data_IF_795406786319
#
_entry.id   IF_795406786319
#
_cell.length_a   1.000
_cell.length_b   1.000
_cell.length_c   1.000
_cell.angle_alpha   90.00
_cell.angle_beta   90.00
_cell.angle_gamma   90.00
#
_symmetry.space_group_name_H-M   'P 1'
#
loop_
_entity.id
_entity.type
_entity.pdbx_description
1 polymer ?
#
# COMPACT_ATOMS: atom_id res chain seq x y z
N UNK A 1 -2.18 58.79 -10.00
CA UNK A 1 -2.18 58.04 -8.97
C UNK A 1 -1.84 56.44 -9.46
N UNK A 2 -3.06 56.31 -10.85
CA UNK A 2 -2.77 55.32 -11.84
C UNK A 2 -1.52 54.75 -12.17
N UNK A 3 -0.70 55.14 -12.19
CA UNK A 3 1.18 54.37 -12.77
C UNK A 3 1.91 54.06 -11.33
N UNK A 4 1.58 54.97 -10.43
CA UNK A 4 2.68 54.40 -9.06
C UNK A 4 1.67 52.98 -8.39
N UNK A 5 0.27 53.01 -8.35
CA UNK A 5 -0.13 51.60 -8.05
C UNK A 5 0.37 51.04 -8.99
N UNK A 6 0.01 51.03 -10.35
CA UNK A 6 0.15 49.79 -11.37
C UNK A 6 1.90 48.82 -11.07
N UNK A 7 2.61 49.98 -10.90
CA UNK A 7 4.42 49.85 -10.32
C UNK A 7 4.35 48.56 -9.62
N UNK A 8 3.59 49.06 -8.77
CA UNK A 8 3.88 48.40 -6.88
C UNK A 8 2.96 47.40 -7.50
N UNK A 9 1.47 46.95 -7.94
CA UNK A 9 0.96 45.96 -8.46
C UNK A 9 2.28 44.59 -9.00
N UNK A 10 2.72 45.84 -9.93
CA UNK A 10 3.90 44.99 -10.97
C UNK A 10 5.09 44.22 -9.99
N UNK A 11 5.34 44.82 -9.07
CA UNK A 11 6.60 44.31 -8.35
C UNK A 11 6.30 43.61 -7.37
N UNK A 12 4.60 43.53 -6.91
CA UNK A 12 4.39 42.98 -5.88
C UNK A 12 4.15 41.14 -6.30
N UNK A 13 3.51 41.15 -7.55
CA UNK A 13 3.20 39.96 -8.66
C UNK A 13 4.47 39.46 -8.92
N UNK A 14 5.62 40.22 -9.42
CA UNK A 14 6.63 39.82 -9.62
C UNK A 14 7.43 39.02 -8.31
N UNK A 15 7.64 39.66 -7.34
CA UNK A 15 7.91 39.15 -5.93
C UNK A 15 7.40 37.78 -5.64
N UNK A 16 5.75 37.76 -5.44
CA UNK A 16 5.14 36.34 -5.33
C UNK A 16 5.35 35.16 -6.18
N UNK A 17 5.37 35.86 -7.52
CA UNK A 17 5.77 34.62 -8.88
C UNK A 17 7.18 33.99 -8.27
N UNK A 18 8.14 35.50 -8.19
CA UNK A 18 9.59 35.06 -7.74
C UNK A 18 9.53 33.65 -6.35
N UNK A 19 8.95 33.90 -5.09
CA UNK A 19 8.54 33.24 -4.11
C UNK A 19 7.96 31.58 -4.35
N UNK A 20 6.99 31.82 -5.56
CA UNK A 20 6.45 30.41 -5.78
C UNK A 20 7.01 29.74 -6.53
N UNK A 21 8.40 30.14 -7.61
CA UNK A 21 9.23 29.72 -8.03
C UNK A 21 10.67 29.07 -7.14
N UNK A 22 10.81 29.50 -6.47
CA UNK A 22 11.63 29.49 -5.27
C UNK A 22 11.15 28.35 -4.04
N UNK A 23 9.74 28.20 -3.91
CA UNK A 23 8.95 27.41 -2.97
C UNK A 23 8.70 25.96 -4.06
N UNK A 24 8.43 25.83 -5.12
CA UNK A 24 7.98 25.39 -5.91
C UNK A 24 9.68 24.20 -6.52
N UNK A 25 10.79 24.65 -6.84
CA UNK A 25 12.20 24.70 -6.77
C UNK A 25 12.25 23.68 -5.43
N UNK A 26 12.58 24.12 -4.28
CA UNK A 26 12.46 23.71 -2.69
C UNK A 26 12.05 22.50 -3.13
N UNK A 27 10.30 22.36 -3.06
CA UNK A 27 9.98 21.17 -2.81
C UNK A 27 10.28 20.01 -3.97
N UNK A 28 10.31 20.50 -5.65
CA UNK A 28 11.20 19.32 -6.55
C UNK A 28 12.60 18.64 -6.04
N UNK A 29 13.56 19.87 -5.45
CA UNK A 29 14.98 19.56 -4.96
C UNK A 29 14.38 18.50 -3.98
N UNK A 30 13.87 18.57 -2.54
CA UNK A 30 13.20 17.65 -1.60
C UNK A 30 12.68 16.45 -2.56
N UNK A 31 11.96 16.50 -3.03
CA UNK A 31 11.23 15.48 -3.40
C UNK A 31 12.50 14.42 -4.69
N UNK A 32 12.82 15.15 -5.21
CA UNK A 32 14.39 14.66 -5.92
C UNK A 32 15.21 13.59 -4.99
N UNK A 33 15.63 14.26 -3.42
CA UNK A 33 16.49 13.68 -2.37
C UNK A 33 16.32 11.91 -2.30
N UNK A 34 14.13 11.86 -2.11
CA UNK A 34 13.84 10.62 -2.03
C UNK A 34 14.02 9.96 -2.83
N UNK A 35 13.64 10.61 -3.82
CA UNK A 35 13.57 9.50 -5.59
C UNK A 35 15.26 9.27 -5.74
N UNK A 36 16.13 9.81 -5.29
CA UNK A 36 17.77 9.17 -5.56
C UNK A 36 18.36 8.47 -4.39
N UNK A 37 17.60 8.32 -3.01
CA UNK A 37 18.31 8.02 -2.02
C UNK A 37 18.18 5.95 -2.27
N UNK A 38 19.30 5.97 -2.00
CA UNK A 38 19.98 4.68 -1.77
C UNK A 38 20.03 3.55 -0.94
N UNK A 39 19.85 2.61 -0.92
CA UNK A 39 19.39 1.73 0.36
C UNK A 39 20.49 0.47 0.38
N UNK A 40 21.29 0.59 1.16
CA UNK A 40 21.86 -0.75 1.76
C UNK A 40 21.64 -1.83 2.63
N UNK A 41 20.80 -2.44 2.17
CA UNK A 41 19.83 -3.50 3.21
C UNK A 41 20.95 -4.89 2.72
N UNK A 42 20.63 -5.86 3.70
CA UNK A 42 20.88 -7.05 3.45
C UNK A 42 19.92 -7.80 3.48
N UNK A 43 19.21 -8.69 2.16
CA UNK A 43 18.06 -9.32 2.63
C UNK A 43 18.55 -11.09 3.02
N UNK A 44 17.85 -11.29 4.03
CA UNK A 44 18.03 -12.68 4.72
C UNK A 44 17.11 -13.46 3.81
N UNK A 45 17.76 -14.78 3.26
CA UNK A 45 17.25 -15.78 1.80
C UNK A 45 16.33 -16.16 3.34
N UNK A 46 15.51 -16.48 2.21
CA UNK A 46 13.94 -17.15 2.87
C UNK A 46 13.80 -18.70 1.41
N UNK A 47 13.27 -20.23 2.13
CA UNK A 47 13.21 -21.02 1.17
C UNK A 47 12.01 -20.64 0.43
N UNK A 48 11.50 -20.95 -1.07
CA UNK A 48 10.94 -20.56 -1.54
C UNK A 48 9.66 -21.97 -2.13
N UNK A 49 9.49 -22.90 -1.20
CA UNK A 49 8.74 -24.11 -2.00
C UNK A 49 7.87 -23.90 -2.86
N UNK A 50 7.60 -24.95 -4.05
CA UNK A 50 6.67 -24.61 -5.55
C UNK A 50 5.62 -26.08 -5.33
N UNK A 51 5.21 -26.36 -4.18
CA UNK A 51 4.61 -27.52 -3.76
C UNK A 51 2.81 -26.87 -3.94
N UNK A 52 1.59 -27.50 -4.69
CA UNK A 52 0.32 -26.80 -4.62
C UNK A 52 -0.34 -26.25 -3.20
N UNK A 53 0.08 -26.58 -2.31
CA UNK A 53 -0.79 -26.17 -1.01
C UNK A 53 0.32 -24.58 -0.41
N UNK A 54 1.50 -24.65 -1.14
CA UNK A 54 2.56 -23.17 -0.47
C UNK A 54 1.66 -22.23 -1.50
N UNK A 55 1.24 -22.53 -2.79
CA UNK A 55 0.80 -21.72 -4.08
C UNK A 55 -0.57 -21.24 -3.65
N UNK A 56 -1.46 -22.24 -2.99
CA UNK A 56 -2.55 -21.99 -2.65
C UNK A 56 -2.86 -21.13 -1.84
N UNK A 57 -1.92 -21.46 -0.39
CA UNK A 57 -1.64 -19.95 0.55
C UNK A 57 -1.24 -18.74 0.07
N UNK A 58 -0.06 -18.86 -0.96
CA UNK A 58 0.15 -17.43 -1.50
C UNK A 58 -1.30 -16.80 -2.31
N UNK A 59 -2.35 -17.65 -3.11
CA UNK A 59 -3.28 -17.31 -3.71
C UNK A 59 -4.26 -16.70 -2.28
N UNK A 60 -4.47 -16.97 -1.57
CA UNK A 60 -5.33 -16.28 -0.22
C UNK A 60 -4.40 -14.88 0.12
N UNK A 61 -3.01 -15.58 0.15
CA UNK A 61 -2.69 -13.95 0.49
C UNK A 61 -2.38 -13.01 -0.08
N UNK A 62 -2.71 -12.91 -1.70
CA UNK A 62 -2.40 -12.06 -2.66
C UNK A 62 -3.65 -11.29 -2.75
N UNK A 63 -4.64 -12.46 -2.59
CA UNK A 63 -6.67 -11.84 -2.44
C UNK A 63 -6.66 -10.86 -1.67
N UNK A 64 -6.23 -11.63 -0.11
CA UNK A 64 -6.33 -10.56 1.15
C UNK A 64 -6.00 -9.38 1.50
N UNK A 65 -4.69 -9.19 0.33
CA UNK A 65 -3.29 -7.87 1.08
C UNK A 65 -3.99 -6.77 -0.37
N UNK A 66 -4.92 -7.29 -1.71
CA UNK A 66 -5.46 -6.35 -2.23
C UNK A 66 -3.82 -6.11 -3.18
N UNK A 67 -3.01 -7.50 -3.72
CA UNK A 67 -2.28 -7.22 -4.54
C UNK A 67 -3.05 -6.90 -6.06
N UNK A 68 -3.85 -7.63 -6.31
CA UNK A 68 -4.23 -7.27 -7.40
C UNK A 68 -4.89 -6.40 -7.69
N UNK A 69 -5.23 -5.25 -6.92
CA UNK A 69 -5.28 -3.83 -7.18
C UNK A 69 -4.82 -3.15 -8.59
N UNK A 70 -3.38 -3.51 -7.73
CA UNK A 70 -2.53 -2.95 -8.44
C UNK A 70 -1.61 -3.37 -9.36
N UNK A 71 -1.68 -4.93 -9.18
CA UNK A 71 -1.02 -6.07 -10.04
C UNK A 71 -1.80 -6.61 -11.16
N UNK A 72 -3.28 -6.66 -10.89
CA UNK A 72 -4.02 -6.98 -11.68
C UNK A 72 -4.55 -8.35 -11.15
N UNK A 73 -5.58 -8.79 -11.82
CA UNK A 73 -5.70 -10.65 -11.71
C UNK A 73 -5.09 -11.76 -12.21
N UNK A 74 -4.74 -11.51 -13.19
CA UNK A 74 -3.75 -11.92 -14.36
C UNK A 74 -1.85 -11.52 -13.57
N UNK A 75 -1.81 -10.49 -13.08
CA UNK A 75 -0.33 -10.22 -12.29
C UNK A 75 -0.02 -9.38 -13.67
N UNK A 76 -0.17 -9.31 -14.64
CA UNK A 76 0.37 -8.50 -15.79
C UNK A 76 0.45 -7.14 -15.60
N UNK A 77 -0.10 -6.34 -14.42
CA UNK A 77 -0.45 -5.04 -14.17
C UNK A 77 -0.73 -4.15 -14.17
N UNK A 78 -1.38 -3.22 -14.54
CA UNK A 78 -2.30 -1.90 -14.54
C UNK A 78 -2.37 -0.77 -14.31
N UNK A 79 -2.54 0.31 -15.11
CA UNK A 79 -2.78 1.78 -14.61
C UNK A 79 -4.09 1.81 -13.64
N UNK A 80 -3.44 1.48 -12.37
CA UNK A 80 -4.66 2.26 -11.20
C UNK A 80 -5.00 3.51 -10.79
N UNK A 81 -3.81 4.72 -11.46
CA UNK A 81 -3.97 5.90 -11.01
C UNK A 81 -3.37 6.71 -12.44
N UNK A 82 -4.59 7.68 -13.33
CA UNK A 82 -3.54 8.78 -14.37
C UNK A 82 -4.47 9.64 -14.07
N UNK A 83 -3.56 10.49 -13.44
CA UNK A 83 -4.17 11.97 -12.90
C UNK A 83 -2.70 13.11 -13.73
N UNK A 84 -3.46 14.04 -14.15
CA UNK A 84 -2.70 14.87 -14.54
C UNK A 84 -1.49 15.48 -13.71
N UNK A 85 -2.05 16.04 -12.48
CA UNK A 85 -1.68 17.46 -11.43
C UNK A 85 -0.86 16.05 -10.39
N UNK A 86 -1.38 14.59 -10.28
CA UNK A 86 -0.94 13.90 -9.32
C UNK A 86 -0.05 13.05 -10.12
N UNK A 87 -0.40 12.49 -11.08
CA UNK A 87 0.70 11.46 -11.44
C UNK A 87 0.17 10.25 -12.34
N UNK A 88 0.62 9.45 -13.26
CA UNK A 88 0.80 8.19 -13.65
C UNK A 88 1.24 6.82 -13.00
N UNK A 89 0.46 6.16 -12.32
CA UNK A 89 0.62 5.09 -11.46
C UNK A 89 0.50 3.55 -12.39
N UNK A 90 1.10 2.65 -12.40
CA UNK A 90 0.62 1.61 -12.71
C UNK A 90 1.66 0.84 -11.78
N UNK A 91 0.91 -0.60 -11.62
CA UNK A 91 1.29 -1.79 -10.89
C UNK A 91 2.11 -2.68 -12.11
N UNK A 92 3.53 -3.09 -11.81
CA UNK A 92 4.48 -3.68 -12.57
C UNK A 92 3.88 -5.20 -12.97
N UNK A 93 4.30 -5.72 -14.21
CA UNK A 93 3.65 -7.14 -14.63
C UNK A 93 4.94 -7.65 -13.80
N UNK A 94 4.16 -8.85 -12.74
CA UNK A 94 4.73 -9.42 -11.81
C UNK A 94 4.93 -10.98 -12.46
N UNK A 95 4.51 -11.28 -14.06
CA UNK A 95 5.04 -12.62 -14.74
C UNK A 95 6.28 -12.62 -15.54
N UNK A 96 6.31 -13.26 -16.23
CA UNK A 96 7.66 -13.61 -16.62
C UNK A 96 7.69 -13.46 -18.37
N UNK A 97 6.18 -12.39 -18.67
CA UNK A 97 5.77 -12.26 -20.03
C UNK A 97 6.48 -10.70 -20.17
N UNK A 98 6.39 -10.53 -21.44
CA UNK A 98 6.49 -9.19 -21.98
C UNK A 98 6.26 -7.95 -21.38
N UNK A 99 7.60 -7.56 -21.04
CA UNK A 99 7.25 -5.64 -20.15
C UNK A 99 7.09 -6.44 -18.43
N UNK A 100 7.10 -7.75 -18.15
CA UNK A 100 7.24 -8.60 -16.80
C UNK A 100 8.35 -8.22 -15.84
N UNK A 101 8.65 -9.22 -15.77
CA UNK A 101 10.10 -9.10 -14.53
C UNK A 101 11.00 -9.52 -15.71
N UNK A 102 12.26 -8.93 -15.20
CA UNK A 102 13.45 -8.78 -16.09
C UNK A 102 14.05 -10.45 -15.99
N UNK A 103 14.60 -10.66 -17.12
CA UNK A 103 15.44 -12.11 -17.35
C UNK A 103 16.26 -12.37 -15.75
N UNK A 104 16.56 -13.21 -14.85
CA UNK A 104 17.27 -13.60 -13.98
C UNK A 104 16.86 -13.17 -12.32
N UNK A 105 15.41 -12.65 -12.43
CA UNK A 105 14.90 -11.97 -10.85
C UNK A 105 14.67 -12.91 -10.12
N UNK A 106 15.85 -12.78 -8.77
CA UNK A 106 16.08 -13.89 -7.84
C UNK A 106 14.78 -13.61 -6.90
N UNK A 107 15.06 -14.71 -6.26
CA UNK A 107 14.43 -14.70 -4.73
C UNK A 107 14.81 -13.81 -3.88
N UNK A 108 15.88 -13.26 -3.84
CA UNK A 108 16.30 -11.99 -2.94
C UNK A 108 15.54 -10.99 -3.57
N UNK A 109 15.52 -10.78 -5.07
CA UNK A 109 15.02 -9.51 -5.65
C UNK A 109 13.33 -8.96 -5.16
N UNK A 110 13.06 -10.17 -4.83
CA UNK A 110 11.25 -10.89 -4.63
C UNK A 110 11.17 -10.35 -3.29
N UNK A 111 11.93 -10.47 -2.42
CA UNK A 111 12.54 -10.45 -0.67
C UNK A 111 12.82 -8.88 -0.60
N UNK A 112 13.78 -8.39 -1.38
CA UNK A 112 13.80 -7.00 -1.45
C UNK A 112 12.54 -6.32 -1.66
N UNK A 113 11.74 -6.40 -2.46
CA UNK A 113 10.93 -5.38 -3.18
C UNK A 113 9.78 -5.39 -1.94
N UNK A 114 9.53 -6.63 -0.95
CA UNK A 114 8.50 -7.06 -0.63
C UNK A 114 8.33 -6.64 0.79
N UNK A 115 10.08 -7.19 1.04
CA UNK A 115 10.33 -6.66 2.60
C UNK A 115 10.55 -5.43 3.22
N UNK A 116 11.43 -4.71 1.99
CA UNK A 116 11.78 -3.38 2.30
C UNK A 116 11.37 -2.51 1.31
N UNK A 117 10.38 -2.61 0.52
CA UNK A 117 10.02 -1.67 -0.52
C UNK A 117 11.32 -1.22 -1.70
N UNK A 118 12.24 -1.67 -1.74
CA UNK A 118 13.26 -1.51 -2.21
C UNK A 118 13.60 -2.61 -4.02
N UNK A 119 13.79 -1.54 -5.31
CA UNK A 119 13.87 -2.25 -6.18
C UNK A 119 15.68 -3.08 -7.02
N UNK A 120 15.25 -3.38 -8.06
CA UNK A 120 16.71 -4.01 -8.17
C UNK A 120 18.25 -2.77 -8.56
N UNK A 121 17.54 -1.33 -8.51
CA UNK A 121 18.41 -0.64 -8.40
C UNK A 121 18.62 0.64 -6.96
N UNK A 122 18.15 -0.43 -6.17
CA UNK A 122 18.44 -0.40 -4.45
C UNK A 122 18.04 1.59 -4.26
N UNK A 123 16.92 1.63 -5.17
CA UNK A 123 15.97 3.04 -4.61
C UNK A 123 14.99 2.34 -4.39
N UNK A 124 14.11 3.05 -3.04
CA UNK A 124 12.30 2.75 -3.38
C UNK A 124 11.64 2.33 -4.04
N UNK A 125 10.88 1.82 -4.35
CA UNK A 125 9.69 1.54 -5.08
C UNK A 125 9.11 2.49 -4.96
N UNK A 126 7.64 2.76 -6.34
CA UNK A 126 6.54 3.75 -5.66
C UNK A 126 5.34 3.20 -5.16
N UNK A 127 4.95 3.86 -4.61
CA UNK A 127 3.60 4.03 -3.83
C UNK A 127 3.28 2.03 -3.88
N UNK A 128 3.91 0.95 -3.87
CA UNK A 128 3.61 -0.34 -3.55
C UNK A 128 3.92 -0.74 -1.88
N UNK A 129 2.82 -1.06 -1.24
CA UNK A 129 2.86 -0.42 0.23
C UNK A 129 3.60 -1.65 0.63
N UNK A 130 4.65 -1.55 0.72
CA UNK A 130 5.37 -2.45 1.31
C UNK A 130 5.83 -2.94 2.42
N UNK A 131 5.86 -1.67 3.47
CA UNK A 131 5.43 -1.77 4.82
C UNK A 131 4.31 -2.16 5.57
N UNK A 132 3.51 -2.78 4.68
CA UNK A 132 2.48 -3.58 5.41
C UNK A 132 2.48 -5.13 5.21
N UNK A 133 3.67 -5.43 4.23
CA UNK A 133 3.81 -7.11 3.67
C UNK A 133 5.26 -7.05 4.77
N UNK A 134 6.25 -6.41 4.75
CA UNK A 134 7.60 -6.16 5.45
C UNK A 134 7.36 -7.30 7.32
N UNK A 135 5.96 -7.18 7.46
CA UNK A 135 5.94 -7.90 8.43
C UNK A 135 5.70 -9.45 8.68
N UNK A 136 5.72 -9.73 7.68
CA UNK A 136 4.76 -11.36 7.00
C UNK A 136 5.97 -12.26 7.82
N UNK A 137 5.35 -13.40 8.26
CA UNK A 137 6.15 -14.50 8.49
C UNK A 137 6.80 -14.89 7.13
N UNK A 138 8.10 -15.69 7.70
CA UNK A 138 8.84 -16.17 6.18
C UNK A 138 8.01 -17.16 5.24
N UNK A 139 6.96 -18.34 6.11
CA UNK A 139 6.29 -19.22 5.10
C UNK A 139 5.07 -18.39 4.45
N UNK A 140 4.32 -16.95 4.94
CA UNK A 140 3.53 -16.50 4.58
C UNK A 140 4.47 -15.61 3.21
N UNK A 141 5.38 -14.88 3.54
CA UNK A 141 5.97 -14.08 2.31
C UNK A 141 6.29 -15.71 1.28
N UNK A 142 7.29 -16.79 1.30
CA UNK A 142 7.54 -17.86 1.02
C UNK A 142 6.12 -18.25 -0.25
N UNK A 143 5.20 -18.43 0.40
CA UNK A 143 3.86 -18.61 -0.66
C UNK A 143 3.28 -17.59 -1.73
N UNK A 144 3.12 -16.10 -1.37
CA UNK A 144 2.99 -14.79 -1.67
C UNK A 144 4.37 -14.91 -2.76
N UNK A 145 5.45 -15.43 -2.75
CA UNK A 145 6.28 -14.90 -4.01
C UNK A 145 6.25 -16.78 -4.96
N UNK A 146 5.92 -17.58 -4.40
CA UNK A 146 5.32 -18.85 -4.53
C UNK A 146 4.34 -19.14 -5.99
N UNK A 147 3.60 -18.58 -5.41
CA UNK A 147 2.28 -18.33 -6.19
C UNK A 147 2.42 -17.29 -7.28
N UNK A 148 3.19 -16.21 -6.99
CA UNK A 148 3.18 -15.29 -7.89
C UNK A 148 4.26 -15.69 -9.04
N UNK A 149 5.19 -16.36 -9.12
CA UNK A 149 6.25 -17.69 -9.72
C UNK A 149 5.74 -18.50 -10.94
N UNK A 150 4.68 -19.16 -10.08
CA UNK A 150 3.63 -19.46 -11.05
C UNK A 150 2.76 -19.45 -11.69
N UNK A 151 2.51 -18.06 -11.76
CA UNK A 151 1.62 -17.53 -12.66
C UNK A 151 1.97 -17.66 -14.41
N UNK A 152 0.88 -18.00 -15.32
CA UNK A 152 1.19 -17.93 -16.89
C UNK A 152 1.98 -16.66 -16.98
N UNK A 153 2.53 -16.69 -18.03
CA UNK A 153 3.14 -15.37 -18.41
C UNK A 153 2.11 -14.54 -19.26
N UNK A 154 1.80 -12.95 -18.59
CA UNK A 154 1.50 -11.93 -19.52
C UNK A 154 1.99 -10.94 -20.39
N UNK A 155 1.97 -11.57 -21.27
CA UNK A 155 2.98 -10.15 -22.17
C UNK A 155 1.73 -8.37 -21.94
N UNK A 156 2.30 -8.01 -21.17
CA UNK A 156 1.61 -6.42 -21.15
C UNK A 156 3.02 -5.64 -20.72
N UNK A 157 3.25 -4.54 -21.73
CA UNK A 157 4.15 -3.59 -20.86
C UNK A 157 3.35 -2.50 -21.04
N UNK A 158 3.42 -1.74 -19.40
CA UNK A 158 3.12 -0.72 -18.83
C UNK A 158 3.48 0.86 -19.24
N UNK A 159 3.12 1.70 -19.25
CA UNK A 159 3.70 3.15 -19.29
C UNK A 159 4.58 3.45 -17.79
N UNK A 160 5.46 4.19 -17.60
CA UNK A 160 6.22 4.40 -17.03
C UNK A 160 5.51 5.19 -15.73
N UNK A 161 5.98 4.99 -14.54
CA UNK A 161 5.07 5.73 -13.33
C UNK A 161 5.84 6.96 -13.43
N UNK A 162 4.86 7.97 -13.36
CA UNK A 162 5.43 9.69 -13.09
C UNK A 162 4.49 10.31 -12.22
N UNK A 163 5.17 11.13 -11.65
CA UNK A 163 4.74 11.81 -10.54
C UNK A 163 4.44 13.77 -10.92
N UNK A 164 3.49 14.25 -10.80
CA UNK A 164 3.05 15.25 -11.47
C UNK A 164 3.39 16.65 -10.17
N UNK A 165 3.18 17.50 -11.13
CA UNK A 165 3.58 18.13 -10.04
C UNK A 165 2.62 18.50 -8.56
N UNK A 166 1.42 18.62 -8.27
CA UNK A 166 0.88 18.52 -7.27
C UNK A 166 1.61 17.07 -6.43
N UNK A 167 1.59 16.00 -7.29
CA UNK A 167 1.86 14.83 -6.31
C UNK A 167 3.34 14.96 -5.80
N UNK A 168 4.45 15.68 -6.50
CA UNK A 168 5.73 15.70 -5.71
C UNK A 168 5.05 16.35 -4.84
N UNK A 169 4.54 17.49 -4.42
CA UNK A 169 4.49 18.40 -3.33
C UNK A 169 3.73 17.56 -2.12
N UNK A 170 2.77 17.15 -2.84
CA UNK A 170 2.23 16.08 -1.35
C UNK A 170 3.01 15.27 -1.17
N UNK A 171 4.02 14.28 -1.82
CA UNK A 171 5.02 13.22 -1.23
C UNK A 171 5.73 14.37 -0.24
N UNK A 172 6.08 15.40 -0.44
CA UNK A 172 7.08 16.07 0.38
C UNK A 172 6.18 16.48 1.62
N UNK A 173 5.21 16.79 1.23
CA UNK A 173 4.10 17.17 2.74
C UNK A 173 3.80 15.92 3.33
N UNK A 174 4.43 14.94 2.75
CA UNK A 174 3.71 13.32 3.72
C UNK A 174 2.18 13.34 3.25
N UNK A 175 1.56 13.61 2.70
CA UNK A 175 0.02 13.56 2.25
C UNK A 175 0.29 12.02 1.15
N UNK A 176 0.84 12.24 1.06
CA UNK A 176 1.24 10.77 -0.13
C UNK A 176 2.46 10.14 -0.11
N UNK A 177 2.19 8.93 -0.02
CA UNK A 177 3.59 7.79 0.74
C UNK A 177 4.08 7.46 0.13
N UNK A 178 4.84 7.67 -1.19
CA UNK A 178 4.97 7.59 -2.42
C UNK A 178 6.39 6.61 -1.78
N UNK A 179 7.24 6.82 -1.04
CA UNK A 179 8.47 5.82 -1.24
C UNK A 179 8.02 5.31 0.53
N UNK A 180 7.77 4.09 0.10
CA UNK A 180 7.43 2.95 1.00
C UNK A 180 8.85 2.33 2.01
N UNK A 181 9.89 2.43 1.48
CA UNK A 181 11.28 1.91 2.69
C UNK A 181 11.12 2.93 3.28
N UNK A 182 11.17 4.25 3.34
CA UNK A 182 11.46 5.16 4.33
C UNK A 182 10.37 4.97 5.63
N UNK A 183 9.40 3.82 5.35
CA UNK A 183 8.49 3.42 6.64
C UNK A 183 8.98 1.89 7.31
N UNK A 184 9.92 1.33 6.87
CA UNK A 184 10.15 0.17 6.85
C UNK A 184 11.59 0.04 7.84
N UNK A 185 11.23 -0.59 9.17
CA UNK A 185 11.97 -0.83 9.56
C UNK A 185 12.93 -2.10 9.49
N UNK A 186 14.25 -2.00 8.28
CA UNK A 186 14.70 -2.72 7.72
C UNK A 186 15.64 -4.13 8.47
N UNK A 187 15.67 -3.57 9.92
CA UNK A 187 16.55 -4.82 10.43
C UNK A 187 15.68 -5.89 11.54
N UNK A 188 13.62 -5.24 11.29
CA UNK A 188 13.09 -6.26 11.73
C UNK A 188 12.87 -7.75 11.47
N UNK A 189 13.61 -8.39 12.40
CA UNK A 189 13.53 -10.42 12.04
C UNK A 189 11.98 -10.73 12.30
N UNK A 190 11.50 -11.41 10.94
CA UNK A 190 10.10 -11.78 11.21
C UNK A 190 10.09 -13.03 11.49
N UNK A 191 8.87 -13.78 12.02
CA UNK A 191 8.74 -15.11 12.39
C UNK A 191 8.91 -15.99 11.59
N UNK A 192 9.57 -17.01 11.78
CA UNK A 192 9.44 -17.91 10.33
C UNK A 192 8.33 -18.49 10.07
N UNK A 193 6.86 -18.35 10.83
CA UNK A 193 5.97 -18.49 10.86
C UNK A 193 4.80 -17.69 11.21
N UNK A 194 3.28 -18.05 11.01
CA UNK A 194 2.70 -17.27 12.04
C UNK A 194 0.88 -18.68 12.09
N UNK A 195 0.88 -18.92 13.05
CA UNK A 195 -0.08 -20.02 12.75
C UNK A 195 -1.45 -19.23 12.65
N UNK A 196 -1.96 -19.69 11.94
CA UNK A 196 -4.00 -19.29 11.40
C UNK A 196 -4.51 -19.67 12.79
N UNK A 197 -4.84 -19.18 13.97
CA UNK A 197 -6.02 -19.34 14.60
C UNK A 197 -6.34 -17.79 15.61
N UNK A 198 -7.44 -18.43 16.19
CA UNK A 198 -8.62 -17.15 16.56
C UNK A 198 -7.88 -16.89 17.68
N UNK A 199 -6.50 -15.79 17.61
CA UNK A 199 -6.06 -15.34 18.73
C UNK A 199 -5.64 -13.45 18.53
N UNK A 200 -5.59 -12.89 19.38
CA UNK A 200 -5.29 -11.64 19.09
C UNK A 200 -3.85 -11.65 18.69
N UNK A 201 -3.35 -12.57 18.61
CA UNK A 201 -1.70 -12.22 17.93
C UNK A 201 -1.77 -12.16 16.63
N UNK A 202 -2.58 -13.43 16.01
CA UNK A 202 -3.22 -13.36 14.33
C UNK A 202 -3.95 -12.19 13.91
N UNK A 203 -5.18 -12.21 14.76
CA UNK A 203 -5.43 -10.60 14.08
C UNK A 203 -4.61 -9.44 14.23
N UNK A 204 -3.55 -9.33 15.12
CA UNK A 204 -2.68 -8.34 15.01
C UNK A 204 -1.89 -7.73 13.41
N UNK A 205 -1.14 -9.31 13.20
CA UNK A 205 -0.67 -9.67 12.31
C UNK A 205 -1.77 -9.40 10.86
N UNK A 206 -2.80 -9.97 10.90
CA UNK A 206 -3.91 -9.48 9.78
C UNK A 206 -3.52 -8.12 9.48
N UNK A 207 -3.50 -7.28 10.89
CA UNK A 207 -4.67 -5.49 10.82
C UNK A 207 -3.82 -4.65 10.03
N UNK A 208 -2.31 -5.07 9.98
CA UNK A 208 -1.98 -4.13 8.86
C UNK A 208 -2.03 -3.83 7.81
N UNK A 209 -2.71 -4.50 7.25
CA UNK A 209 -3.19 -3.96 6.40
C UNK A 209 -4.34 -3.08 6.42
N UNK A 210 -5.32 -2.61 7.78
CA UNK A 210 -5.95 -1.56 7.91
C UNK A 210 -5.96 -0.57 8.67
N UNK A 211 -4.45 -0.43 8.78
CA UNK A 211 -3.78 0.63 9.14
C UNK A 211 -3.57 1.64 8.28
N UNK A 212 -3.60 1.50 7.10
CA UNK A 212 -3.53 2.22 5.92
C UNK A 212 -4.14 3.66 5.93
N UNK A 213 -5.87 2.77 6.16
CA UNK A 213 -6.90 4.03 6.32
C UNK A 213 -7.30 4.38 7.46
N UNK A 214 -6.99 3.19 8.77
CA UNK A 214 -7.52 3.40 9.97
C UNK A 214 -6.63 4.19 10.92
N UNK A 215 -5.96 4.40 10.56
CA UNK A 215 -4.29 4.69 10.87
C UNK A 215 -3.71 3.55 11.75
N UNK A 216 -2.22 4.01 12.22
CA UNK A 216 -1.40 2.70 13.16
C UNK A 216 -2.20 2.45 14.40
N UNK A 217 -3.31 3.73 14.70
CA UNK A 217 -4.02 3.57 15.75
C UNK A 217 -5.42 2.52 15.96
N UNK A 218 -5.79 2.88 14.92
CA UNK A 218 -6.67 2.13 14.46
C UNK A 218 -7.95 2.74 14.81
N UNK A 219 -8.00 4.11 15.60
CA UNK A 219 -9.22 5.21 15.58
C UNK A 219 -9.60 5.72 14.40
N UNK A 220 -9.03 5.52 13.53
CA UNK A 220 -9.60 6.72 12.15
C UNK A 220 -9.27 7.85 11.75
N UNK A 221 -10.05 8.84 11.38
CA UNK A 221 -9.69 10.23 11.06
C UNK A 221 -9.91 10.56 9.55
N UNK A 222 -9.15 11.78 8.63
CA UNK A 222 -9.22 12.40 7.82
C UNK A 222 -9.02 11.10 7.08
N UNK A 223 -9.88 10.94 5.48
CA UNK A 223 -9.51 10.08 4.54
C UNK A 223 -8.19 10.15 4.17
N UNK A 224 -7.18 9.37 3.65
CA UNK A 224 -5.94 9.63 3.09
C UNK A 224 -6.17 9.71 1.68
N UNK A 225 -7.51 9.75 0.92
CA UNK A 225 -8.27 10.05 -0.59
C UNK A 225 -8.62 11.31 -0.60
N UNK A 226 -7.98 12.38 -0.76
CA UNK A 226 -8.01 14.00 -0.74
C UNK A 226 -9.90 14.45 -0.34
N UNK A 227 -10.68 14.75 -0.59
CA UNK A 227 -12.26 15.00 -0.54
C UNK A 227 -12.89 13.59 -0.15
N UNK A 228 -12.46 12.25 0.38
CA UNK A 228 -12.66 11.41 0.76
C UNK A 228 -13.76 11.72 2.26
N UNK A 229 -14.85 10.30 2.53
CA UNK A 229 -15.35 10.43 3.63
C UNK A 229 -14.17 10.35 5.03
N UNK A 230 -14.79 10.58 6.26
CA UNK A 230 -14.06 10.24 7.45
C UNK A 230 -13.96 8.95 7.87
N UNK A 231 -12.73 8.51 7.96
CA UNK A 231 -12.57 6.67 8.49
C UNK A 231 -12.77 6.71 9.69
N UNK A 232 -13.53 5.76 10.09
CA UNK A 232 -13.84 5.16 11.17
C UNK A 232 -13.14 4.52 12.02
N UNK A 233 -13.46 4.88 12.96
CA UNK A 233 -12.86 4.13 14.67
C UNK A 233 -12.94 2.70 14.36
N UNK A 234 -12.32 2.13 14.45
CA UNK A 234 -12.49 0.15 14.48
C UNK A 234 -11.92 -0.18 15.42
N UNK A 235 -11.89 0.75 16.35
CA UNK A 235 -10.95 -0.28 18.47
C UNK A 235 -12.57 -0.71 18.69
N UNK A 236 -12.70 -0.88 19.93
CA UNK A 236 -13.20 -1.19 21.29
C UNK A 236 -14.34 0.06 21.64
N UNK A 237 -13.79 1.50 20.86
CA UNK A 237 -14.77 2.51 21.47
C UNK A 237 -15.57 3.01 19.99
N UNK A 238 -15.15 2.27 19.09
CA UNK A 238 -15.53 2.74 17.50
C UNK A 238 -17.04 1.60 17.27
N UNK A 239 -17.33 1.53 16.03
CA UNK A 239 -18.07 0.47 16.01
C UNK A 239 -17.89 -1.12 16.02
N UNK A 240 -16.77 -1.42 16.30
CA UNK A 240 -16.22 -3.01 16.71
C UNK A 240 -16.74 -2.93 18.20
N UNK A 241 -16.76 -2.01 18.77
CA UNK A 241 -16.83 -2.34 20.34
C UNK A 241 -18.11 -2.94 20.09
N UNK A 242 -19.33 -2.23 19.49
CA UNK A 242 -21.04 -2.02 19.64
C UNK A 242 -21.64 -3.41 18.72
N UNK A 243 -20.59 -3.73 17.96
CA UNK A 243 -20.79 -5.08 17.12
C UNK A 243 -20.90 -6.62 17.86
N UNK A 244 -21.50 -7.38 17.21
CA UNK A 244 -21.33 -8.82 17.85
C UNK A 244 -19.67 -9.06 16.79
N UNK A 245 -19.06 -10.61 17.00
CA UNK A 245 -18.62 -10.94 16.04
C UNK A 245 -19.62 -11.43 14.42
N UNK A 246 -20.34 -11.84 14.58
CA UNK A 246 -21.11 -11.95 13.41
C UNK A 246 -21.50 -10.71 12.60
N UNK A 247 -21.67 -9.94 13.23
CA UNK A 247 -22.45 -8.39 12.58
C UNK A 247 -20.79 -7.91 11.97
N UNK A 248 -20.02 -8.49 12.58
CA UNK A 248 -18.46 -7.52 12.00
C UNK A 248 -18.08 -8.20 10.51
N UNK A 249 -18.25 -9.86 10.99
CA UNK A 249 -17.60 -10.73 9.58
C UNK A 249 -18.82 -10.00 8.54
N UNK A 250 -20.34 -9.73 8.80
CA UNK A 250 -20.83 -9.61 7.89
C UNK A 250 -20.79 -8.19 7.04
N UNK A 251 -20.66 -7.57 7.59
CA UNK A 251 -19.64 -5.60 7.71
C UNK A 251 -18.95 -5.88 6.48
N UNK A 252 -17.59 -6.90 7.18
CA UNK A 252 -16.68 -6.87 6.23
C UNK A 252 -16.73 -8.22 5.19
N UNK A 253 -17.84 -9.28 5.34
CA UNK A 253 -17.80 -9.71 3.66
C UNK A 253 -19.04 -9.36 2.76
N UNK A 254 -20.03 -8.73 3.04
CA UNK A 254 -21.15 -7.71 2.40
C UNK A 254 -21.19 -6.25 2.38
N UNK A 255 -20.42 -5.48 2.81
CA UNK A 255 -20.44 -4.00 3.18
C UNK A 255 -21.47 -3.86 4.04
N UNK A 256 -22.79 -4.83 3.99
CA UNK A 256 -23.46 -4.25 4.73
C UNK A 256 -23.40 -4.23 6.67
N UNK A 257 -23.47 -2.74 7.02
CA UNK A 257 -23.29 -2.81 9.14
C UNK A 257 -24.51 -2.91 9.13
N UNK A 258 -24.40 -3.16 10.83
CA UNK A 258 -25.82 -3.23 11.64
C UNK A 258 -26.51 -2.32 11.53
N UNK A 259 -25.89 -0.93 11.40
CA UNK A 259 -27.12 -0.07 11.45
C UNK A 259 -27.51 0.65 10.20
N UNK A 260 -27.37 -0.16 9.35
CA UNK A 260 -27.81 -0.46 7.81
C UNK A 260 -27.29 0.62 6.56
N UNK A 261 -26.17 1.06 7.01
CA UNK A 261 -25.23 1.21 6.00
C UNK A 261 -24.75 0.51 5.69
N UNK A 262 -24.64 0.48 3.83
CA UNK A 262 -24.20 -0.01 2.70
C UNK A 262 -22.77 0.51 2.60
N UNK A 263 -21.54 -0.04 2.59
CA UNK A 263 -20.06 0.45 2.47
C UNK A 263 -20.04 0.80 1.19
N UNK A 264 -19.31 1.82 0.81
CA UNK A 264 -18.86 1.76 -0.82
C UNK A 264 -17.55 1.29 -0.56
N UNK A 265 -16.97 0.03 -1.66
CA UNK A 265 -15.95 -0.72 -1.98
C UNK A 265 -14.61 0.73 -2.35
N UNK A 266 -14.82 1.69 -2.70
CA UNK A 266 -14.04 2.27 -3.04
C UNK A 266 -13.72 2.96 -1.60
N UNK A 267 -14.56 3.14 -0.88
CA UNK A 267 -13.79 3.68 0.46
C UNK A 267 -13.44 2.69 1.91
N UNK A 268 -14.22 1.37 1.40
CA UNK A 268 -13.74 0.02 2.53
C UNK A 268 -14.09 -0.99 1.89
N UNK A 269 -12.60 -1.42 0.87
CA UNK A 269 -12.87 -2.61 0.08
C UNK A 269 -13.16 -4.01 0.53
N UNK A 270 -14.43 -4.00 1.04
CA UNK A 270 -14.85 -5.32 1.26
C UNK A 270 -14.93 -6.24 0.55
N UNK A 271 -15.02 -6.04 -0.78
CA UNK A 271 -14.46 -7.09 -1.20
C UNK A 271 -13.16 -8.11 -1.45
N UNK A 272 -12.30 -7.14 -1.18
CA UNK A 272 -11.09 -8.03 0.07
C UNK A 272 -11.45 -8.64 1.38
N UNK A 273 -11.77 -7.73 2.02
CA UNK A 273 -11.79 -8.38 3.37
C UNK A 273 -12.97 -9.62 3.16
N UNK A 274 -13.51 -9.48 2.19
CA UNK A 274 -14.56 -10.64 2.03
C UNK A 274 -13.98 -12.04 1.56
N UNK A 275 -12.77 -11.71 1.32
CA UNK A 275 -12.10 -13.32 0.95
C UNK A 275 -11.37 -13.85 2.29
N UNK A 276 -11.38 -13.33 3.17
CA UNK A 276 -10.82 -13.61 4.59
C UNK A 276 -11.76 -14.89 4.59
N UNK A 277 -11.14 -15.98 5.67
CA UNK A 277 -11.41 -16.76 6.53
C UNK A 277 -12.33 -16.93 7.77
N UNK A 278 -13.21 -17.62 8.00
CA UNK A 278 -14.22 -17.01 9.20
C UNK A 278 -12.97 -16.80 10.50
N UNK A 279 -12.10 -18.21 10.65
CA UNK A 279 -10.80 -18.15 11.36
C UNK A 279 -10.27 -16.66 11.44
N UNK A 280 -9.81 -16.02 10.19
CA UNK A 280 -9.03 -14.58 10.27
C UNK A 280 -9.94 -13.74 10.59
N UNK A 281 -11.47 -13.84 9.98
CA UNK A 281 -12.32 -12.33 10.71
C UNK A 281 -12.21 -12.39 11.80
N UNK A 282 -12.58 -13.68 12.85
CA UNK A 282 -13.02 -13.55 14.07
C UNK A 282 -11.82 -13.30 14.89
N UNK A 283 -10.25 -14.01 14.77
CA UNK A 283 -8.86 -13.71 15.26
C UNK A 283 -8.91 -11.63 14.49
N UNK A 284 -9.29 -10.90 13.56
CA UNK A 284 -8.75 -9.72 13.44
C UNK A 284 -9.68 -9.22 14.40
N UNK A 285 -11.40 -9.47 14.47
CA UNK A 285 -12.36 -8.98 15.89
C UNK A 285 -11.76 -9.26 16.52
N UNK A 286 -11.46 -10.16 17.30
CA UNK A 286 -10.56 -10.12 18.55
C UNK A 286 -9.91 -9.06 19.10
N UNK A 287 -9.04 -8.50 17.72
CA UNK A 287 -7.87 -8.35 17.89
C UNK A 287 -8.10 -6.33 18.21
N UNK A 288 -8.81 -5.86 17.35
CA UNK A 288 -9.44 -5.18 17.66
C UNK A 288 -10.28 -4.65 18.10
N UNK A 289 -11.24 -5.30 18.95
CA UNK A 289 -11.77 -4.87 20.06
C UNK A 289 -11.40 -4.89 21.11
N UNK A 290 -9.75 -5.64 21.69
CA UNK A 290 -9.54 -5.33 22.53
C UNK A 290 -8.32 -4.16 22.51
N UNK A 291 -7.93 -3.07 21.65
CA UNK A 291 -7.91 -2.11 21.37
C UNK A 291 -8.58 -0.70 21.73
#
# INVERSE_FOLDING_TARGET
MFPKILKWTGIVLLGLATLLLIVFGIFFYLYGTHVNKQYAVTVRPVEIPHDSATIAAGAHLFAIKGCGDCHGADLGGKVFLDDPAVGRFAGANLTAGQGGRPAGYTDQDWLRAMRHGIGTDNKSLKLMPSYEYAKLSDKDMAALIAFCKAQPPVDRSLPPTTTGALGKVLTVLGKLPLFPAEKIDHAYQQPATMAVSVTKAYGEYLSVSCSGCHNPRFTGGDSPIPGGKKVADITSKGNVGKWTAQEFMTALRTGSTPEGLMLKNDEMPWNMTAQYSDEELQALFLYLKSL
#
